data_IF_936501172131
#
_entry.id   IF_936501172131
#
_cell.length_a   1.000
_cell.length_b   1.000
_cell.length_c   1.000
_cell.angle_alpha   90.00
_cell.angle_beta   90.00
_cell.angle_gamma   90.00
#
_symmetry.space_group_name_H-M   'P 1'
#
loop_
_entity.id
_entity.type
_entity.pdbx_description
1 polymer ?
#
# COMPACT_ATOMS: atom_id res chain seq x y z
N UNK A 1 -46.14 -20.98 16.15
CA UNK A 1 -46.85 -20.29 15.20
C UNK A 1 -46.17 -21.22 13.64
N UNK A 2 -46.45 -22.12 13.21
CA UNK A 2 -47.42 -22.26 11.66
C UNK A 2 -47.97 -21.53 11.76
N UNK A 3 -48.18 -21.69 10.01
CA UNK A 3 -49.23 -20.31 9.52
C UNK A 3 -50.64 -21.06 9.79
N UNK A 4 -51.29 -20.38 10.65
CA UNK A 4 -52.19 -20.19 11.50
C UNK A 4 -52.35 -20.02 12.58
N UNK A 5 -52.44 -18.09 12.80
CA UNK A 5 -52.31 -18.05 14.29
C UNK A 5 -53.12 -18.45 14.98
N UNK A 6 -53.57 -19.63 15.50
CA UNK A 6 -54.61 -19.90 16.90
C UNK A 6 -53.79 -21.61 17.37
N UNK A 7 -53.89 -21.31 18.54
CA UNK A 7 -53.98 -22.09 19.34
C UNK A 7 -55.01 -22.47 20.30
N UNK A 8 -55.78 -23.61 20.80
CA UNK A 8 -57.13 -23.39 21.50
C UNK A 8 -56.96 -23.35 22.59
N UNK A 9 -58.03 -22.59 23.60
CA UNK A 9 -57.89 -22.47 24.88
C UNK A 9 -57.99 -23.83 25.70
N UNK A 10 -57.65 -25.21 25.44
CA UNK A 10 -57.83 -26.54 26.18
C UNK A 10 -56.44 -27.06 27.33
N UNK A 11 -55.01 -25.98 26.89
CA UNK A 11 -54.32 -26.70 27.39
C UNK A 11 -53.72 -25.39 28.68
N UNK A 12 -54.61 -24.67 28.74
CA UNK A 12 -54.15 -24.25 30.31
C UNK A 12 -54.14 -24.74 31.62
N UNK A 13 -53.87 -25.77 31.97
CA UNK A 13 -54.05 -26.25 33.30
C UNK A 13 -53.09 -24.82 34.79
N UNK A 14 -53.77 -24.29 35.57
CA UNK A 14 -52.95 -23.67 36.46
C UNK A 14 -51.97 -24.83 37.23
N UNK A 15 -50.62 -24.92 36.98
CA UNK A 15 -49.72 -24.56 37.63
C UNK A 15 -49.38 -24.19 38.73
N UNK A 16 -49.17 -24.47 40.06
CA UNK A 16 -49.26 -23.68 41.44
C UNK A 16 -47.80 -23.02 41.64
N UNK A 17 -48.14 -22.18 42.67
CA UNK A 17 -46.78 -21.39 42.87
C UNK A 17 -46.11 -22.30 43.42
N UNK A 18 -44.52 -22.11 43.34
CA UNK A 18 -43.74 -22.38 44.25
C UNK A 18 -44.15 -22.24 45.18
N UNK A 19 -44.52 -23.18 46.95
CA UNK A 19 -43.87 -22.91 48.21
C UNK A 19 -43.14 -22.20 48.56
N UNK A 20 -42.93 -21.42 48.74
CA UNK A 20 -41.96 -19.98 49.56
C UNK A 20 -41.85 -21.20 50.58
N UNK A 21 -40.33 -20.89 51.24
CA UNK A 21 -40.28 -21.70 52.79
C UNK A 21 -40.31 -20.33 53.46
N UNK A 22 -41.41 -20.55 54.71
CA UNK A 22 -41.56 -19.69 55.68
C UNK A 22 -40.42 -19.94 56.69
N UNK A 23 -39.59 -18.53 56.45
CA UNK A 23 -38.46 -18.56 57.70
C UNK A 23 -38.90 -18.45 58.94
N UNK A 24 -38.19 -19.83 59.70
CA UNK A 24 -38.58 -19.68 61.08
C UNK A 24 -38.37 -18.38 62.23
N UNK A 25 -39.72 -18.64 62.95
CA UNK A 25 -39.46 -17.31 64.02
C UNK A 25 -38.47 -17.29 64.58
N UNK A 26 -38.08 -15.96 64.80
CA UNK A 26 -36.83 -15.36 64.99
C UNK A 26 -36.34 -15.92 66.75
N UNK A 27 -37.45 -16.51 67.34
CA UNK A 27 -37.02 -16.79 68.97
C UNK A 27 -36.35 -18.51 68.89
N UNK A 28 -35.71 -19.18 67.41
CA UNK A 28 -35.07 -20.49 67.15
C UNK A 28 -33.65 -19.98 67.09
N UNK A 29 -33.31 -19.25 66.66
CA UNK A 29 -31.90 -18.39 66.54
C UNK A 29 -31.31 -18.04 67.88
N UNK A 30 -31.61 -18.13 68.75
CA UNK A 30 -31.36 -17.61 70.32
C UNK A 30 -30.61 -19.03 70.93
N UNK A 31 -31.12 -19.84 70.30
CA UNK A 31 -30.82 -21.76 71.62
C UNK A 31 -29.78 -22.12 70.81
N UNK A 32 -29.12 -22.02 69.49
CA UNK A 32 -28.02 -22.31 68.99
C UNK A 32 -26.86 -21.75 69.42
N UNK A 33 -27.02 -20.23 69.91
CA UNK A 33 -25.67 -20.00 70.11
C UNK A 33 -24.92 -19.71 71.56
N UNK A 34 -25.19 -20.81 72.08
CA UNK A 34 -24.58 -21.67 73.74
C UNK A 34 -23.67 -22.69 73.15
N UNK A 35 -23.28 -22.35 72.22
CA UNK A 35 -21.84 -23.38 72.50
C UNK A 35 -20.79 -22.43 72.26
N UNK A 36 -20.08 -22.35 73.33
CA UNK A 36 -18.46 -21.87 73.51
C UNK A 36 -17.56 -22.36 73.01
N UNK A 37 -17.21 -22.08 71.77
CA UNK A 37 -15.61 -22.90 71.01
C UNK A 37 -15.25 -21.10 70.37
N UNK A 38 -13.67 -21.33 70.07
CA UNK A 38 -12.81 -20.45 70.44
C UNK A 38 -12.79 -19.55 68.46
N UNK A 39 -13.68 -19.21 68.47
CA UNK A 39 -14.43 -18.50 66.94
C UNK A 39 -13.19 -17.35 66.59
N UNK A 40 -12.96 -16.72 67.26
CA UNK A 40 -12.58 -15.27 66.84
C UNK A 40 -10.79 -15.37 65.77
N UNK A 41 -10.29 -16.29 66.43
CA UNK A 41 -8.81 -16.06 65.98
C UNK A 41 -8.66 -16.64 64.36
N UNK A 42 -9.35 -17.93 64.27
CA UNK A 42 -9.31 -18.57 62.57
C UNK A 42 -10.08 -17.69 61.43
N UNK A 43 -11.19 -16.92 61.80
CA UNK A 43 -11.50 -15.86 60.82
C UNK A 43 -10.90 -15.00 60.67
N UNK A 44 -9.66 -14.09 61.68
CA UNK A 44 -8.75 -13.24 61.14
C UNK A 44 -7.73 -13.95 60.58
N UNK A 45 -7.32 -15.02 60.89
CA UNK A 45 -5.91 -16.23 60.30
C UNK A 45 -6.81 -15.85 58.93
N UNK A 46 -7.69 -16.28 58.36
CA UNK A 46 -8.19 -16.81 57.32
C UNK A 46 -7.83 -15.04 56.33
N UNK A 47 -8.85 -14.03 56.75
CA UNK A 47 -8.90 -12.86 56.21
C UNK A 47 -6.91 -12.70 55.97
N UNK A 48 -6.31 -12.56 56.89
CA UNK A 48 -4.76 -12.33 56.80
C UNK A 48 -4.48 -13.05 55.90
N UNK A 49 -4.44 -14.14 55.73
CA UNK A 49 -3.93 -15.67 54.57
C UNK A 49 -4.45 -15.12 53.71
N UNK A 50 -6.36 -14.50 52.98
CA UNK A 50 -6.68 -14.22 51.69
C UNK A 50 -6.30 -12.85 51.61
N UNK A 51 -5.81 -12.11 52.23
CA UNK A 51 -5.21 -10.33 52.06
C UNK A 51 -3.29 -10.89 51.22
N UNK A 52 -2.84 -11.97 52.19
CA UNK A 52 -1.51 -11.89 51.61
C UNK A 52 -1.31 -12.88 50.62
N UNK A 53 -2.59 -13.47 50.41
CA UNK A 53 -2.30 -13.93 48.36
C UNK A 53 -3.14 -13.28 47.95
N UNK A 54 -3.95 -12.17 47.87
CA UNK A 54 -3.90 -11.06 47.21
C UNK A 54 -3.01 -9.96 46.75
N UNK A 55 -2.25 -9.87 47.77
CA UNK A 55 -1.23 -8.90 47.53
C UNK A 55 0.33 -9.91 46.93
N UNK A 56 0.25 -10.79 46.99
CA UNK A 56 1.38 -12.08 46.19
C UNK A 56 0.54 -12.16 44.72
N UNK A 57 -0.63 -12.38 44.42
CA UNK A 57 -1.56 -12.33 42.75
C UNK A 57 -0.59 -10.81 42.90
N UNK A 58 -0.87 -9.66 43.02
CA UNK A 58 -0.86 -8.07 42.40
C UNK A 58 0.79 -7.88 42.76
N UNK A 59 1.44 -8.47 43.11
CA UNK A 59 2.90 -8.46 43.20
C UNK A 59 3.66 -9.26 41.66
N UNK A 60 2.65 -10.59 41.64
CA UNK A 60 3.06 -11.49 40.64
C UNK A 60 2.65 -10.66 38.94
N UNK A 61 1.41 -9.63 39.21
CA UNK A 61 1.26 -9.41 38.14
C UNK A 61 1.86 -7.97 37.93
N UNK A 62 2.46 -7.09 38.70
CA UNK A 62 2.93 -6.31 38.53
C UNK A 62 4.20 -6.64 37.71
N UNK A 63 4.90 -7.60 38.68
CA UNK A 63 6.08 -7.92 37.80
C UNK A 63 6.00 -8.84 36.60
N UNK A 64 4.59 -9.38 36.35
CA UNK A 64 4.19 -9.72 35.02
C UNK A 64 4.36 -8.70 34.00
N UNK A 65 3.68 -7.43 34.23
CA UNK A 65 3.64 -6.50 33.27
C UNK A 65 5.05 -5.70 32.99
N UNK A 66 5.64 -5.25 34.01
CA UNK A 66 7.31 -4.21 33.78
C UNK A 66 7.46 -6.34 32.52
N UNK A 67 7.52 -6.84 33.04
CA UNK A 67 8.92 -7.95 32.05
C UNK A 67 8.25 -7.79 30.54
N UNK A 68 6.51 -8.04 30.50
CA UNK A 68 6.08 -7.37 29.22
C UNK A 68 6.70 -6.23 28.67
N UNK A 69 6.43 -5.31 29.30
CA UNK A 69 6.86 -3.66 28.31
C UNK A 69 8.37 -4.02 28.46
N UNK A 70 9.25 -4.93 29.56
CA UNK A 70 10.70 -5.24 29.21
C UNK A 70 10.84 -5.15 27.65
N UNK A 71 9.96 -6.73 27.51
CA UNK A 71 10.26 -7.93 26.40
C UNK A 71 10.11 -7.02 24.87
N UNK A 72 8.89 -6.54 25.38
CA UNK A 72 7.99 -5.39 24.21
C UNK A 72 9.38 -4.33 23.76
N UNK A 73 9.52 -3.63 24.78
CA UNK A 73 11.24 -2.51 24.39
C UNK A 73 12.30 -3.05 23.50
N UNK A 74 12.50 -4.52 24.10
CA UNK A 74 13.87 -4.86 23.38
C UNK A 74 13.39 -5.71 22.08
N UNK A 75 12.19 -5.97 21.41
CA UNK A 75 11.93 -6.32 20.39
C UNK A 75 11.52 -4.80 19.59
N UNK A 76 10.70 -3.88 19.87
CA UNK A 76 11.05 -2.54 19.15
C UNK A 76 12.44 -2.28 19.06
N UNK A 77 13.48 -2.13 19.99
CA UNK A 77 14.49 -1.78 19.59
C UNK A 77 15.13 -2.46 18.54
N UNK A 78 15.08 -3.86 18.03
CA UNK A 78 15.43 -5.15 17.72
C UNK A 78 15.54 -4.80 16.12
N UNK A 79 14.06 -4.39 16.18
CA UNK A 79 13.52 -4.10 14.61
C UNK A 79 13.95 -2.51 14.13
N UNK A 80 13.87 -1.70 15.46
CA UNK A 80 14.62 -0.24 14.48
C UNK A 80 15.80 -0.85 14.41
N UNK A 81 16.77 -1.26 15.05
CA UNK A 81 18.12 -1.41 14.37
C UNK A 81 17.90 -2.61 13.45
N UNK A 82 17.07 -3.07 12.98
CA UNK A 82 16.92 -4.18 11.57
C UNK A 82 16.34 -3.13 10.74
N UNK A 83 15.59 -2.29 10.84
CA UNK A 83 15.10 -1.64 9.96
C UNK A 83 15.89 -0.72 8.75
N UNK A 84 16.72 0.06 9.16
CA UNK A 84 17.38 -0.07 8.28
C UNK A 84 18.53 -1.19 7.14
N UNK A 85 18.88 -1.98 7.88
CA UNK A 85 18.90 -3.28 6.90
C UNK A 85 17.94 -3.96 5.62
N UNK A 86 16.82 -3.50 6.35
CA UNK A 86 15.79 -4.08 5.62
C UNK A 86 15.34 -3.34 4.70
N UNK A 87 15.08 -2.34 4.80
CA UNK A 87 15.13 -1.04 4.00
C UNK A 87 16.05 -0.84 2.73
N UNK A 88 16.92 -1.32 3.29
CA UNK A 88 18.54 -1.01 2.71
C UNK A 88 18.79 -2.06 1.76
N UNK A 89 18.30 -3.50 1.67
CA UNK A 89 18.70 -4.62 1.20
C UNK A 89 18.48 -4.08 -0.09
N UNK A 90 19.36 -3.47 -1.28
CA UNK A 90 19.36 -2.98 -2.41
C UNK A 90 18.74 -4.66 -3.08
N UNK A 91 17.21 -4.90 -3.50
CA UNK A 91 17.07 -5.53 -4.48
C UNK A 91 18.00 -5.59 -5.54
N UNK A 92 19.27 -6.82 -5.59
CA UNK A 92 20.15 -6.36 -6.61
C UNK A 92 19.71 -7.00 -7.78
N UNK A 93 18.40 -7.73 -7.82
CA UNK A 93 18.23 -8.33 -9.11
C UNK A 93 18.46 -7.97 -10.74
N UNK A 94 18.15 -6.33 -10.30
CA UNK A 94 18.27 -5.05 -11.87
C UNK A 94 19.68 -4.77 -11.63
N UNK A 95 20.28 -3.97 -10.30
CA UNK A 95 21.00 -3.01 -10.39
C UNK A 95 22.28 -3.52 -11.20
N UNK A 96 22.97 -4.15 -10.84
CA UNK A 96 23.91 -4.85 -11.57
C UNK A 96 24.00 -5.25 -12.37
N UNK A 97 22.88 -5.25 -13.39
CA UNK A 97 22.72 -5.80 -15.10
C UNK A 97 22.78 -4.75 -15.58
N UNK A 98 22.32 -3.81 -14.73
CA UNK A 98 21.97 -2.21 -15.52
C UNK A 98 23.34 -1.36 -15.77
N UNK A 99 23.87 -1.51 -14.44
CA UNK A 99 25.58 -0.63 -13.88
C UNK A 99 26.62 -1.63 -14.66
N UNK A 100 26.72 -3.07 -15.24
CA UNK A 100 27.82 -3.78 -14.72
C UNK A 100 28.27 -3.80 -15.88
N UNK A 101 28.16 -3.51 -17.05
CA UNK A 101 29.30 -3.39 -18.47
C UNK A 101 29.02 -2.21 -18.98
N UNK A 102 29.90 -1.50 -19.64
CA UNK A 102 29.40 -0.46 -21.06
C UNK A 102 29.12 0.81 -21.29
N UNK A 103 29.74 1.71 -20.05
CA UNK A 103 30.15 3.15 -19.97
C UNK A 103 31.03 3.52 -21.32
N UNK A 104 29.73 3.69 -22.57
CA UNK A 104 30.77 4.65 -23.31
C UNK A 104 29.78 5.74 -24.30
N UNK A 105 30.79 6.85 -23.48
CA UNK A 105 30.49 8.26 -24.56
C UNK A 105 29.64 7.79 -25.94
N UNK A 106 28.31 8.26 -25.91
CA UNK A 106 27.54 8.39 -26.86
C UNK A 106 25.96 8.70 -26.54
N UNK A 107 26.07 9.70 -26.75
CA UNK A 107 24.42 10.73 -27.16
C UNK A 107 23.32 10.00 -26.42
N UNK A 108 22.96 10.08 -25.68
CA UNK A 108 21.55 9.13 -24.91
C UNK A 108 20.33 9.09 -25.96
N UNK A 109 19.15 8.35 -25.26
CA UNK A 109 18.18 7.76 -26.51
C UNK A 109 17.19 9.18 -25.99
N UNK A 110 16.77 9.90 -26.61
CA UNK A 110 14.92 10.76 -26.37
C UNK A 110 14.43 10.20 -25.81
N UNK A 111 13.97 10.42 -24.87
CA UNK A 111 13.08 10.29 -23.82
C UNK A 111 11.67 11.47 -23.59
N UNK A 112 10.72 10.97 -23.63
CA UNK A 112 9.07 11.17 -23.79
C UNK A 112 8.64 11.10 -22.60
N UNK A 113 8.03 11.83 -21.40
CA UNK A 113 7.39 11.54 -20.35
C UNK A 113 5.92 12.34 -20.71
N UNK A 114 4.90 11.68 -21.16
CA UNK A 114 3.76 12.70 -20.90
C UNK A 114 2.75 11.81 -20.32
N UNK A 115 1.99 13.04 -19.06
CA UNK A 115 0.53 12.59 -18.76
C UNK A 115 -0.16 13.28 -17.91
N UNK A 116 -1.22 12.93 -17.76
CA UNK A 116 -2.31 14.29 -17.80
C UNK A 116 -2.05 14.67 -16.37
N UNK A 117 -3.00 15.67 -16.35
CA UNK A 117 -2.77 16.66 -15.07
C UNK A 117 -2.97 16.13 -13.67
N UNK A 118 -3.14 16.97 -12.87
CA UNK A 118 -2.73 16.44 -11.01
C UNK A 118 -2.00 16.03 -10.32
N UNK A 119 -1.81 17.04 -8.50
CA UNK A 119 -0.77 16.55 -8.48
C UNK A 119 -0.27 15.34 -7.62
N UNK A 120 -0.33 13.91 -7.43
CA UNK A 120 0.13 13.13 -7.19
C UNK A 120 0.22 12.25 -8.68
N UNK A 121 -0.34 12.67 -9.75
CA UNK A 121 0.62 11.77 -11.06
C UNK A 121 1.57 12.92 -11.40
N UNK A 122 1.65 14.27 -10.79
CA UNK A 122 2.87 14.77 -11.37
C UNK A 122 3.97 14.34 -10.48
N UNK A 123 3.50 14.08 -9.13
CA UNK A 123 4.71 13.82 -8.69
C UNK A 123 5.04 12.47 -8.69
N UNK A 124 4.21 11.56 -9.49
CA UNK A 124 4.80 9.66 -9.92
C UNK A 124 5.58 10.44 -11.67
N UNK A 125 5.49 11.41 -11.88
CA UNK A 125 5.84 11.46 -12.86
C UNK A 125 7.41 12.03 -12.90
N UNK A 126 7.30 12.74 -12.08
CA UNK A 126 8.32 13.59 -11.30
C UNK A 126 10.03 12.32 -11.31
N UNK A 127 8.95 11.32 -10.41
CA UNK A 127 9.85 10.02 -9.94
C UNK A 127 10.64 9.54 -11.21
N UNK A 128 9.34 9.17 -11.90
CA UNK A 128 9.85 8.21 -13.27
C UNK A 128 11.25 9.59 -14.18
N UNK A 129 10.81 10.43 -13.75
CA UNK A 129 11.87 11.64 -14.48
C UNK A 129 12.89 11.67 -13.70
N UNK A 130 13.18 11.19 -12.00
CA UNK A 130 14.57 11.14 -11.56
C UNK A 130 15.19 9.87 -11.84
N UNK A 131 14.45 8.90 -12.08
CA UNK A 131 14.80 7.58 -12.64
C UNK A 131 15.56 7.65 -14.13
N UNK A 132 14.89 8.41 -15.03
CA UNK A 132 15.65 8.70 -16.42
C UNK A 132 17.04 9.22 -16.55
N UNK A 133 16.46 10.61 -15.26
CA UNK A 133 18.14 11.17 -15.35
C UNK A 133 19.20 10.50 -14.79
N UNK A 134 18.97 9.67 -13.82
CA UNK A 134 19.85 8.68 -13.39
C UNK A 134 20.55 7.81 -14.45
N UNK A 135 20.41 7.90 -15.48
CA UNK A 135 20.98 6.99 -16.85
C UNK A 135 21.56 7.81 -17.78
N UNK A 136 20.79 9.14 -18.24
CA UNK A 136 21.27 9.77 -18.91
C UNK A 136 22.59 10.70 -18.80
N UNK A 137 22.64 11.45 -17.62
CA UNK A 137 23.82 12.05 -17.09
C UNK A 137 23.81 13.30 -16.98
N UNK A 138 22.49 13.63 -16.86
CA UNK A 138 22.79 15.15 -17.25
C UNK A 138 22.52 15.76 -18.66
N UNK A 139 22.41 14.93 -19.76
CA UNK A 139 22.05 15.36 -21.12
C UNK A 139 20.59 16.30 -21.15
N UNK A 140 20.64 17.11 -20.64
CA UNK A 140 19.26 17.67 -20.33
C UNK A 140 18.61 18.08 -21.93
N UNK A 141 18.96 17.92 -22.67
CA UNK A 141 18.03 18.01 -24.21
C UNK A 141 17.50 16.46 -24.28
N UNK A 142 17.90 15.18 -24.01
CA UNK A 142 17.37 13.96 -24.02
C UNK A 142 16.03 13.97 -23.47
N UNK A 143 15.45 14.44 -23.17
CA UNK A 143 14.05 14.69 -22.03
C UNK A 143 13.16 15.82 -21.98
N UNK A 144 12.01 14.82 -22.49
CA UNK A 144 10.92 15.91 -22.13
C UNK A 144 9.69 15.50 -21.25
N UNK A 145 9.62 16.29 -20.77
CA UNK A 145 8.45 15.43 -19.51
C UNK A 145 7.24 16.78 -19.96
N UNK A 146 6.02 16.28 -20.64
CA UNK A 146 5.14 17.01 -21.16
C UNK A 146 3.56 17.09 -20.07
N UNK A 147 2.68 17.60 -20.08
CA UNK A 147 1.59 17.43 -19.67
C UNK A 147 0.30 16.97 -21.12
N UNK A 148 -0.77 16.33 -21.16
CA UNK A 148 -1.22 15.64 -22.53
C UNK A 148 -1.82 17.29 -23.38
N UNK A 149 -2.03 18.58 -22.60
CA UNK A 149 -2.38 19.69 -22.77
C UNK A 149 -1.23 19.87 -23.81
N UNK A 150 0.10 20.13 -23.39
CA UNK A 150 1.11 20.51 -24.14
C UNK A 150 2.26 20.03 -24.93
N UNK A 151 1.92 18.37 -24.83
CA UNK A 151 1.85 17.19 -25.96
C UNK A 151 1.38 17.31 -27.75
N UNK A 152 2.58 16.97 -28.37
CA UNK A 152 2.03 16.44 -29.81
C UNK A 152 2.36 15.29 -30.18
N UNK A 153 1.65 14.14 -31.01
CA UNK A 153 2.25 13.00 -32.10
C UNK A 153 3.20 13.64 -32.84
N UNK A 154 2.98 14.79 -33.81
CA UNK A 154 4.37 15.18 -34.81
C UNK A 154 5.22 15.47 -33.84
N UNK A 155 5.71 16.50 -32.18
CA UNK A 155 6.65 17.21 -32.46
C UNK A 155 7.57 16.34 -30.65
N UNK A 156 6.73 15.57 -30.01
CA UNK A 156 7.25 15.06 -29.16
C UNK A 156 7.35 13.41 -29.15
N UNK A 157 6.09 12.55 -29.41
CA UNK A 157 6.35 11.41 -29.86
C UNK A 157 6.96 10.94 -30.85
N UNK A 158 7.14 11.96 -32.06
CA UNK A 158 7.76 11.73 -33.12
C UNK A 158 9.78 11.73 -33.12
N UNK A 159 9.49 12.99 -31.98
CA UNK A 159 11.26 12.69 -31.47
C UNK A 159 11.43 11.89 -30.50
N UNK A 160 10.74 11.16 -30.03
CA UNK A 160 11.28 10.31 -28.50
C UNK A 160 12.06 8.65 -29.35
N UNK A 161 12.50 8.38 -28.59
CA UNK A 161 13.33 7.22 -28.79
C UNK A 161 12.56 6.22 -27.96
N UNK A 162 11.97 6.67 -26.64
CA UNK A 162 10.99 6.23 -25.56
C UNK A 162 9.33 7.02 -25.44
N UNK A 163 8.69 6.27 -25.16
CA UNK A 163 7.71 7.06 -24.30
C UNK A 163 7.01 6.56 -23.59
N UNK A 164 6.91 7.49 -22.44
CA UNK A 164 6.64 6.73 -21.25
C UNK A 164 5.10 7.89 -20.60
N UNK A 165 3.70 7.14 -20.97
CA UNK A 165 2.60 7.74 -20.78
C UNK A 165 2.15 6.96 -19.31
N UNK A 166 1.61 8.60 -18.68
CA UNK A 166 0.92 8.71 -17.36
C UNK A 166 -0.51 8.82 -17.67
N UNK A 167 -1.30 8.16 -16.59
CA UNK A 167 -2.85 8.32 -16.46
C UNK A 167 -3.47 8.12 -15.12
N UNK A 168 -4.45 8.84 -14.95
CA UNK A 168 -5.12 8.21 -13.55
C UNK A 168 -6.53 6.87 -14.11
N UNK A 169 -6.41 6.44 -13.22
CA UNK A 169 -7.13 4.87 -12.84
C UNK A 169 -8.55 5.69 -13.32
N UNK A 170 -9.60 5.62 -14.24
CA UNK A 170 -10.83 6.04 -14.31
C UNK A 170 -11.94 4.48 -14.02
N UNK A 171 -12.66 4.42 -13.03
CA UNK A 171 -13.10 3.38 -13.12
C UNK A 171 -12.79 1.98 -13.54
N UNK A 172 -11.25 1.93 -13.23
CA UNK A 172 -10.52 0.44 -14.10
C UNK A 172 -10.26 1.17 -15.48
N UNK A 173 -10.48 2.41 -16.50
CA UNK A 173 -10.27 2.31 -17.45
C UNK A 173 -9.19 3.65 -17.44
N UNK A 174 -8.85 4.18 -18.37
CA UNK A 174 -7.85 5.17 -19.09
C UNK A 174 -8.52 6.47 -19.39
N UNK A 175 -8.14 7.21 -18.16
CA UNK A 175 -8.53 8.41 -17.89
C UNK A 175 -9.12 9.17 -19.88
N UNK A 176 -10.20 10.06 -20.19
CA UNK A 176 -10.54 10.16 -21.55
C UNK A 176 -9.17 11.31 -21.88
N UNK A 177 -8.80 12.13 -21.35
CA UNK A 177 -7.95 12.80 -22.14
C UNK A 177 -6.87 12.41 -22.81
N UNK A 178 -6.33 10.43 -22.05
CA UNK A 178 -5.18 9.99 -22.55
C UNK A 178 -5.89 9.37 -23.93
N UNK A 179 -6.61 9.05 -23.72
CA UNK A 179 -7.39 7.81 -24.83
C UNK A 179 -7.75 8.76 -26.11
N UNK A 180 -8.00 10.41 -25.66
CA UNK A 180 -7.85 11.35 -27.20
C UNK A 180 -6.36 11.91 -27.71
N UNK A 181 -5.73 11.51 -26.53
CA UNK A 181 -4.33 12.31 -27.18
C UNK A 181 -3.77 10.93 -27.61
N UNK A 182 -3.76 9.53 -27.76
CA UNK A 182 -3.88 8.14 -28.18
C UNK A 182 -4.51 8.28 -29.60
N UNK A 183 -5.44 8.48 -29.94
CA UNK A 183 -6.51 8.55 -30.82
C UNK A 183 -6.07 9.69 -32.07
N UNK A 184 -5.20 10.82 -31.60
CA UNK A 184 -4.45 10.98 -32.73
C UNK A 184 -2.79 11.06 -32.90
N UNK A 185 -2.82 9.52 -32.38
CA UNK A 185 -1.39 9.37 -33.38
C UNK A 185 -1.36 8.60 -34.76
N UNK A 186 -1.03 9.28 -35.24
CA UNK A 186 -1.21 8.15 -36.74
C UNK A 186 -0.89 6.74 -37.18
N UNK A 187 -1.31 6.24 -37.44
CA UNK A 187 -1.05 4.31 -37.87
C UNK A 187 -0.47 4.59 -39.21
N UNK A 188 0.11 5.57 -39.46
CA UNK A 188 0.64 5.45 -41.00
C UNK A 188 2.26 5.71 -40.76
N UNK A 189 2.29 5.92 -39.44
CA UNK A 189 4.03 6.19 -39.06
C UNK A 189 4.76 5.16 -38.16
N UNK A 190 5.86 4.85 -38.22
CA UNK A 190 7.11 3.58 -37.71
C UNK A 190 7.42 3.58 -36.48
N UNK A 191 6.51 3.34 -35.37
CA UNK A 191 6.42 3.70 -34.04
C UNK A 191 7.76 2.54 -33.56
N UNK A 192 7.67 1.24 -33.94
CA UNK A 192 8.03 0.10 -33.88
C UNK A 192 9.23 -0.19 -33.20
N UNK A 193 10.20 0.65 -33.28
CA UNK A 193 11.38 0.54 -32.91
C UNK A 193 11.52 1.70 -31.21
N UNK A 194 10.61 2.03 -31.01
CA UNK A 194 10.44 2.97 -29.65
C UNK A 194 10.31 1.84 -29.03
N UNK A 195 10.96 2.18 -27.58
CA UNK A 195 10.22 2.15 -26.22
C UNK A 195 8.57 2.13 -25.68
N UNK A 196 8.15 1.53 -25.08
CA UNK A 196 6.78 2.02 -24.99
C UNK A 196 6.48 1.66 -23.62
N UNK A 197 6.17 2.44 -22.34
CA UNK A 197 6.25 2.08 -20.82
C UNK A 197 5.28 2.85 -20.46
N UNK A 198 4.41 2.45 -19.16
CA UNK A 198 3.32 2.95 -18.42
C UNK A 198 3.64 3.18 -17.03
N UNK A 199 2.97 4.53 -16.42
CA UNK A 199 2.52 4.48 -15.30
C UNK A 199 1.15 4.93 -14.69
N UNK A 200 0.22 4.92 -13.66
CA UNK A 200 -0.71 4.92 -13.04
C UNK A 200 -0.76 5.44 -11.77
N UNK A 201 -1.71 6.44 -11.38
CA UNK A 201 -2.39 6.67 -9.83
C UNK A 201 -3.94 5.40 -10.20
N UNK A 202 -3.95 5.22 -9.26
CA UNK A 202 -5.33 4.86 -8.74
C UNK A 202 -5.63 5.49 -7.03
N UNK A 203 -7.03 5.40 -6.80
CA UNK A 203 -7.63 5.47 -6.13
C UNK A 203 -7.41 4.54 -4.84
N UNK A 204 -7.28 3.21 -4.93
CA UNK A 204 -6.98 2.12 -3.97
C UNK A 204 -6.16 1.03 -4.72
N UNK A 205 -6.10 -0.22 -3.89
CA UNK A 205 -5.44 -1.36 -4.38
C UNK A 205 -6.31 -2.28 -5.17
N UNK A 206 -6.32 -2.97 -5.81
CA UNK A 206 -6.89 -3.92 -6.85
C UNK A 206 -8.46 -2.85 -7.07
N UNK A 207 -8.21 -1.38 -7.62
CA UNK A 207 -9.34 -0.86 -7.79
C UNK A 207 -9.07 -0.61 -9.57
N UNK A 208 -8.38 -1.18 -10.20
CA UNK A 208 -8.08 -1.04 -11.70
C UNK A 208 -7.06 -0.63 -12.43
N UNK A 209 -5.64 -0.61 -11.49
CA UNK A 209 -4.51 -0.17 -11.48
C UNK A 209 -3.87 -0.81 -12.98
N UNK A 210 -3.58 -2.64 -13.01
CA UNK A 210 -3.57 -3.17 -13.35
C UNK A 210 -4.01 -2.76 -15.05
N UNK A 211 -5.33 -2.99 -15.02
CA UNK A 211 -6.11 -3.24 -16.18
C UNK A 211 -6.14 -2.04 -16.95
N UNK A 212 -6.17 -0.98 -16.36
CA UNK A 212 -5.31 0.64 -16.91
C UNK A 212 -4.16 0.85 -17.50
N UNK A 213 -3.61 0.05 -17.07
CA UNK A 213 -1.88 -0.18 -17.33
C UNK A 213 -2.03 -1.01 -18.48
N UNK A 214 -2.14 -2.27 -18.67
CA UNK A 214 -2.55 -3.11 -19.66
C UNK A 214 -3.10 -2.82 -20.92
N UNK A 215 -4.02 -2.20 -20.26
CA UNK A 215 -5.13 -1.17 -21.60
C UNK A 215 -3.58 -0.04 -22.17
N UNK A 216 -3.21 0.99 -21.86
CA UNK A 216 -2.34 1.86 -22.12
C UNK A 216 -0.99 0.20 -23.32
N UNK A 217 -0.38 -0.30 -22.30
CA UNK A 217 -0.03 -1.16 -23.30
C UNK A 217 -0.29 -1.63 -24.36
N UNK A 218 -1.29 -2.07 -24.72
CA UNK A 218 -2.14 -2.67 -25.62
C UNK A 218 -2.35 -1.32 -26.92
N UNK A 219 -2.73 -0.81 -26.38
CA UNK A 219 -2.40 0.45 -27.11
C UNK A 219 -1.00 0.93 -27.69
N UNK A 220 -0.17 0.87 -27.17
CA UNK A 220 1.45 0.66 -27.63
C UNK A 220 1.70 -0.03 -28.73
N UNK A 221 0.77 -1.61 -28.62
CA UNK A 221 1.34 -2.67 -28.97
C UNK A 221 0.84 -2.18 -30.13
N UNK A 222 -0.26 -1.60 -30.57
CA UNK A 222 -1.11 -1.41 -31.88
C UNK A 222 -0.01 -0.76 -32.63
N UNK A 223 0.77 0.18 -32.18
CA UNK A 223 2.16 1.05 -33.05
C UNK A 223 3.14 -0.04 -32.93
N UNK A 224 3.10 -0.90 -32.77
CA UNK A 224 4.47 -2.21 -32.71
C UNK A 224 5.65 -1.60 -31.79
N UNK A 225 5.55 -1.15 -31.04
CA UNK A 225 6.23 -0.52 -29.28
C UNK A 225 6.89 -1.78 -29.41
N UNK A 226 8.45 -1.51 -28.68
CA UNK A 226 9.00 -2.51 -27.75
C UNK A 226 8.52 -2.04 -26.45
N UNK A 227 7.98 -2.94 -25.46
CA UNK A 227 7.08 -2.51 -24.33
C UNK A 227 7.96 -3.07 -22.97
N UNK A 228 8.22 -2.10 -22.54
CA UNK A 228 8.74 -2.17 -21.13
C UNK A 228 8.06 -1.95 -19.94
N UNK A 229 8.21 -2.92 -18.88
CA UNK A 229 7.43 -3.29 -17.28
C UNK A 229 8.74 -2.04 -16.84
N UNK A 230 8.41 -2.21 -15.22
CA UNK A 230 9.01 -1.56 -14.51
C UNK A 230 10.39 -2.70 -14.00
N UNK A 231 11.39 -2.14 -13.12
CA UNK A 231 12.79 -2.82 -13.15
C UNK A 231 12.34 -4.22 -12.33
N UNK A 232 11.27 -4.14 -10.82
CA UNK A 232 10.80 -5.36 -10.62
C UNK A 232 9.81 -5.86 -11.11
N UNK A 233 9.67 -7.27 -10.85
CA UNK A 233 8.36 -8.14 -11.11
C UNK A 233 7.33 -7.50 -10.24
N UNK A 234 7.68 -6.62 -9.26
CA UNK A 234 6.28 -5.80 -8.51
C UNK A 234 5.96 -4.66 -9.28
N UNK A 235 6.48 -4.47 -10.46
CA UNK A 235 6.16 -3.42 -10.85
C UNK A 235 6.01 -3.99 -12.64
N UNK A 236 5.69 -5.20 -12.82
CA UNK A 236 6.06 -5.66 -14.17
C UNK A 236 4.77 -4.86 -15.25
N UNK A 237 3.88 -4.36 -14.71
CA UNK A 237 3.59 -3.61 -16.07
C UNK A 237 3.39 -2.14 -16.10
N UNK A 238 4.37 -1.66 -15.25
CA UNK A 238 4.26 -0.33 -15.42
C UNK A 238 4.91 -0.11 -13.49
N UNK A 239 4.82 1.51 -13.19
CA UNK A 239 4.62 2.03 -12.12
C UNK A 239 3.41 2.36 -11.70
N UNK A 240 2.74 2.34 -10.70
CA UNK A 240 1.53 2.63 -9.87
C UNK A 240 1.62 3.15 -8.82
N UNK A 241 0.55 4.41 -8.50
CA UNK A 241 0.34 4.76 -7.04
C UNK A 241 -0.63 4.56 -6.51
N UNK A 242 -1.17 4.41 -5.53
CA UNK A 242 -2.38 4.68 -4.18
C UNK A 242 -2.22 5.43 -3.77
N UNK A 243 -3.48 6.21 -3.88
CA UNK A 243 -3.26 7.37 -3.19
C UNK A 243 -5.08 8.29 -2.75
N UNK A 244 -5.68 7.19 -2.55
CA UNK A 244 -7.52 7.10 -2.27
C UNK A 244 -7.48 6.37 -1.27
N UNK A 245 -6.90 5.53 -0.88
CA UNK A 245 -7.27 4.82 0.17
C UNK A 245 -6.22 4.52 1.51
N UNK A 246 -6.52 4.36 2.67
CA UNK A 246 -5.47 4.32 3.82
C UNK A 246 -4.58 2.76 3.23
N UNK A 247 -3.46 3.00 3.74
CA UNK A 247 -2.87 4.50 4.73
C UNK A 247 -2.26 5.22 3.27
N UNK A 248 -2.20 5.59 2.42
CA UNK A 248 -1.17 6.23 1.19
C UNK A 248 -2.28 7.80 1.40
N UNK A 249 -3.65 7.72 1.50
CA UNK A 249 -4.26 9.00 1.40
C UNK A 249 -4.07 9.58 2.82
N UNK A 250 -4.38 11.01 3.02
CA UNK A 250 -4.51 11.44 4.69
C UNK A 250 -5.16 11.16 5.53
N UNK A 251 -5.21 10.86 6.29
CA UNK A 251 -5.92 10.27 8.04
C UNK A 251 -7.26 11.22 7.84
N UNK A 252 -7.23 12.13 7.78
CA UNK A 252 -8.36 13.23 7.68
C UNK A 252 -9.80 13.00 6.95
N UNK A 253 -9.70 12.38 6.07
CA UNK A 253 -10.93 12.08 5.40
C UNK A 253 -11.76 10.66 6.24
N UNK A 254 -11.19 10.19 6.91
CA UNK A 254 -12.02 9.16 8.19
C UNK A 254 -11.95 9.88 9.87
N UNK A 255 -12.88 8.90 10.63
CA UNK A 255 -13.01 8.97 12.05
C UNK A 255 -12.05 8.16 12.37
N UNK A 256 -11.55 8.49 13.51
CA UNK A 256 -10.28 7.87 14.10
C UNK A 256 -10.74 6.36 14.25
N UNK A 257 -12.37 5.84 14.76
CA UNK A 257 -12.85 4.84 14.46
C UNK A 257 -13.11 4.14 13.80
N UNK A 258 -12.41 4.71 12.07
CA UNK A 258 -12.50 3.83 11.21
C UNK A 258 -11.96 3.75 10.69
N UNK A 259 -10.48 3.54 10.75
CA UNK A 259 -8.74 3.49 10.41
C UNK A 259 -8.74 2.28 10.69
N UNK A 260 -7.98 1.56 9.24
CA UNK A 260 -7.42 0.30 9.02
C UNK A 260 -6.30 0.26 9.52
N UNK A 261 -5.78 1.67 9.54
CA UNK A 261 -3.92 1.52 10.09
C UNK A 261 -4.04 2.82 11.31
N UNK A 262 -3.05 2.31 11.95
CA UNK A 262 -2.68 3.45 13.01
C UNK A 262 -2.62 5.18 12.69
N UNK A 263 -2.42 6.00 12.90
CA UNK A 263 -2.13 7.37 12.76
C UNK A 263 -0.87 7.93 12.22
N UNK A 264 0.26 6.95 12.52
CA UNK A 264 1.64 7.37 11.86
C UNK A 264 1.90 6.76 10.53
N UNK A 265 0.96 6.00 10.18
CA UNK A 265 0.97 5.56 9.02
C UNK A 265 0.55 6.17 7.75
N UNK A 266 -0.28 7.26 8.03
CA UNK A 266 -0.92 7.95 7.29
C UNK A 266 0.14 9.10 6.89
N UNK A 267 -0.14 9.82 5.55
CA UNK A 267 0.89 11.06 4.85
C UNK A 267 0.44 11.97 5.65
N UNK A 268 1.55 13.17 6.01
CA UNK A 268 0.94 14.11 6.35
C UNK A 268 0.34 15.43 5.06
N UNK A 269 1.68 15.24 4.38
CA UNK A 269 1.57 15.88 2.70
C UNK A 269 0.30 15.12 2.14
N UNK A 270 -1.13 15.94 2.00
CA UNK A 270 -2.32 15.50 0.88
C UNK A 270 -1.73 14.85 -0.17
N UNK A 271 -0.72 15.19 -0.90
CA UNK A 271 -0.59 15.20 -2.45
C UNK A 271 0.74 14.78 -2.41
N UNK A 272 1.27 14.08 -1.52
CA UNK A 272 2.49 12.79 -1.39
C UNK A 272 2.25 11.42 -2.30
N UNK A 273 3.12 11.18 -2.62
CA UNK A 273 3.05 9.51 -2.71
C UNK A 273 4.02 8.79 -1.92
N UNK A 274 3.60 7.66 -1.28
CA UNK A 274 4.26 6.86 -0.57
C UNK A 274 5.66 6.13 -1.33
N UNK A 275 7.09 6.30 -0.61
CA UNK A 275 8.11 5.60 -1.31
C UNK A 275 7.92 4.66 -2.24
N UNK A 276 7.10 3.67 -1.50
CA UNK A 276 7.41 2.23 -2.15
C UNK A 276 6.95 2.22 -3.65
N UNK A 277 5.69 3.47 -3.87
CA UNK A 277 5.55 3.75 -5.26
C UNK A 277 6.46 4.56 -6.00
N UNK A 278 7.13 5.40 -5.32
CA UNK A 278 8.15 6.06 -5.71
C UNK A 278 9.02 5.39 -6.05
N UNK A 279 9.79 4.83 -5.36
CA UNK A 279 10.85 3.89 -5.95
C UNK A 279 10.52 3.18 -7.41
N UNK A 280 9.19 2.59 -7.26
CA UNK A 280 9.02 1.74 -8.75
C UNK A 280 9.26 2.43 -9.86
N UNK A 281 8.91 4.23 -9.61
CA UNK A 281 8.85 4.71 -10.76
C UNK A 281 10.03 5.05 -10.73
N UNK A 282 11.08 5.37 -10.11
CA UNK A 282 12.37 5.55 -10.51
C UNK A 282 12.95 4.62 -11.19
N UNK A 283 12.83 3.46 -10.87
CA UNK A 283 12.69 1.94 -11.42
C UNK A 283 12.19 1.81 -12.88
N UNK A 284 11.09 2.76 -13.20
CA UNK A 284 10.80 2.57 -14.57
C UNK A 284 11.59 3.31 -15.38
N UNK A 285 11.71 4.66 -14.83
CA UNK A 285 12.47 5.71 -15.42
C UNK A 285 13.99 4.68 -15.92
N UNK A 286 14.56 4.48 -14.90
CA UNK A 286 15.93 3.83 -15.02
C UNK A 286 16.13 3.06 -16.20
N UNK A 287 14.91 1.66 -16.19
CA UNK A 287 14.80 0.94 -17.11
C UNK A 287 14.72 0.97 -18.27
N UNK A 288 13.47 2.15 -18.78
CA UNK A 288 12.98 2.61 -19.84
C UNK A 288 14.59 3.18 -20.46
N UNK A 289 14.89 4.26 -19.71
CA UNK A 289 16.70 4.76 -20.60
C UNK A 289 17.47 4.02 -20.44
N UNK A 290 18.05 3.12 -19.60
CA UNK A 290 19.08 2.07 -20.47
C UNK A 290 17.93 1.54 -21.41
N UNK A 291 17.29 0.58 -21.84
CA UNK A 291 17.17 -0.11 -22.78
C UNK A 291 17.24 0.96 -24.11
N UNK A 292 16.34 2.07 -23.95
CA UNK A 292 16.35 3.12 -24.92
C UNK A 292 17.51 3.18 -25.77
N UNK A 293 18.39 3.89 -24.78
CA UNK A 293 19.75 3.53 -25.32
C UNK A 293 20.89 3.03 -26.04
N UNK A 294 20.21 1.72 -25.38
CA UNK A 294 21.20 0.39 -26.11
C UNK A 294 20.31 0.05 -27.46
N UNK A 295 19.33 0.22 -27.32
CA UNK A 295 18.60 0.15 -28.87
C UNK A 295 19.02 1.16 -29.88
N UNK A 296 19.19 2.42 -29.47
CA UNK A 296 19.70 3.53 -30.03
C UNK A 296 21.15 3.40 -30.61
N UNK A 297 21.90 2.84 -29.85
CA UNK A 297 23.61 2.95 -30.12
C UNK A 297 23.15 1.27 -30.56
N UNK A 298 22.83 0.47 -31.00
CA UNK A 298 22.58 -0.81 -31.64
C UNK A 298 22.17 -0.42 -33.12
N UNK A 299 21.16 0.56 -33.40
CA UNK A 299 20.76 1.01 -34.50
C UNK A 299 21.67 1.95 -35.01
N UNK A 300 22.42 2.40 -35.16
CA UNK A 300 23.77 3.36 -35.10
C UNK A 300 24.65 2.68 -35.66
N UNK A 301 25.09 1.66 -34.74
CA UNK A 301 26.14 0.43 -35.30
C UNK A 301 25.58 -0.66 -36.06
N UNK A 302 24.62 -0.31 -36.58
CA UNK A 302 23.94 -1.23 -37.87
C UNK A 302 24.14 -0.55 -38.71
N UNK A 303 24.16 0.87 -38.96
CA UNK A 303 23.43 1.98 -40.12
C UNK A 303 25.24 2.56 -40.30
N UNK A 304 26.19 2.23 -39.44
CA UNK A 304 27.74 2.73 -39.96
C UNK A 304 28.46 1.44 -40.60
N UNK A 305 27.68 0.25 -40.66
CA UNK A 305 28.28 -0.95 -41.40
C UNK A 305 28.00 -0.89 -42.68
N UNK A 306 26.66 -0.42 -42.86
CA UNK A 306 26.48 0.04 -44.32
C UNK A 306 27.36 1.13 -45.44
#
# INVERSE_FOLDING_TARGET
>A
MNSNGCLTRSELRPLRPPRVPVAPAYSQLQRASASDEPRDADSLRLRRAAGALLLLFCLGTAVGLVHVIGISQQVLARLEAQQPSLLHQPHTQSRDVVRGTWRREGEGANILIVYSDGPHLSKLAAAVEVGVRNVLENETMSLRVRTLENASFAEDVMWADAVVLGTHVVNANVEPKMTKFLSDWSLSEDLSQKVGAVFVTSGGLSAGEELTMVNLLHSLMIFRMIIVGGERWTSAFGASAIVGEGPFEPAGQNSPETRDFPPICYPTDPDAIHDMFRDKAIGLGERVASIASQLRRARRDLLRQD
#
